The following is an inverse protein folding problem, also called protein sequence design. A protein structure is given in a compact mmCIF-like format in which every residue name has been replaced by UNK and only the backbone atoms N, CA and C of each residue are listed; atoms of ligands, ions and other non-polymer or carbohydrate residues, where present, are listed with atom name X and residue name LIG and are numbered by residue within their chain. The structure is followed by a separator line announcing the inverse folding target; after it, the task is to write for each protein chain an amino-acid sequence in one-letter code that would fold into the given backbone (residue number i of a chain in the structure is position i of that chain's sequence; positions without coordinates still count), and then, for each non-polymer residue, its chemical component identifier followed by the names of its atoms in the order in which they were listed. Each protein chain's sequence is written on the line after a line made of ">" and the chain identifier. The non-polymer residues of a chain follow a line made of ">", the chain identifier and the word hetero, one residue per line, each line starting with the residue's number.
data_IF_514449537183
#
_entry.id   IF_514449537183
#
_cell.length_a   1.000
_cell.length_b   1.000
_cell.length_c   1.000
_cell.angle_alpha   90.00
_cell.angle_beta   90.00
_cell.angle_gamma   90.00
#
_symmetry.space_group_name_H-M   'P 1'
#
loop_
_entity.id
_entity.type
_entity.pdbx_description
1 polymer ?
#
# COMPACT_ATOMS: atom_id res chain seq x y z
N UNK A 1 -19.77 -22.42 2.58
CA UNK A 1 -21.03 -21.56 3.34
C UNK A 1 -22.07 -22.68 2.83
N UNK A 2 -23.33 -22.48 3.71
CA UNK A 2 -24.45 -23.49 3.34
C UNK A 2 -25.41 -22.13 1.71
N UNK A 3 -25.57 -22.59 0.94
CA UNK A 3 -26.08 -22.21 -0.42
C UNK A 3 -27.64 -21.42 0.07
N UNK A 4 -28.07 -21.68 0.91
CA UNK A 4 -29.69 -21.43 1.65
C UNK A 4 -29.49 -20.35 2.75
N UNK A 5 -28.08 -19.82 3.10
CA UNK A 5 -28.17 -18.97 4.13
C UNK A 5 -26.52 -17.93 3.64
N UNK A 6 -26.29 -18.10 2.50
CA UNK A 6 -25.29 -17.37 2.30
C UNK A 6 -24.20 -16.69 3.05
N UNK A 7 -23.32 -17.66 3.95
CA UNK A 7 -23.00 -17.30 5.21
C UNK A 7 -21.41 -17.29 4.76
N UNK A 8 -21.01 -17.92 3.72
CA UNK A 8 -19.77 -18.08 3.32
C UNK A 8 -18.48 -17.05 3.06
N UNK A 9 -17.52 -17.21 3.22
CA UNK A 9 -16.41 -16.48 3.30
C UNK A 9 -15.15 -17.42 2.29
N UNK A 10 -15.20 -16.84 1.14
CA UNK A 10 -13.85 -17.56 -0.09
C UNK A 10 -13.16 -16.28 0.16
N UNK A 11 -11.63 -16.83 0.02
CA UNK A 11 -10.21 -16.33 -0.33
C UNK A 11 -9.59 -16.73 -1.23
N UNK A 12 -9.13 -15.68 -2.17
CA UNK A 12 -8.60 -16.44 -3.65
C UNK A 12 -7.19 -15.52 -3.24
N UNK A 13 -6.02 -16.49 -3.14
CA UNK A 13 -4.74 -16.06 -3.57
C UNK A 13 -3.76 -16.20 -4.64
N UNK A 14 -3.67 -15.11 -5.63
CA UNK A 14 -3.24 -15.45 -6.71
C UNK A 14 -1.77 -15.13 -6.57
N UNK A 15 -0.96 -16.05 -5.72
CA UNK A 15 0.71 -15.61 -5.41
C UNK A 15 1.42 -15.20 -6.82
N UNK A 16 1.35 -15.79 -8.19
CA UNK A 16 2.52 -15.39 -9.03
C UNK A 16 1.67 -14.27 -9.52
N UNK A 17 0.51 -13.88 -9.54
CA UNK A 17 0.14 -12.44 -9.84
C UNK A 17 -0.14 -11.49 -9.03
N UNK A 18 0.61 -11.77 -7.73
CA UNK A 18 0.20 -10.85 -6.40
C UNK A 18 -0.94 -9.70 -6.01
N UNK A 19 -1.89 -10.68 -6.41
CA UNK A 19 -3.56 -10.46 -6.34
C UNK A 19 -4.04 -11.38 -4.91
N UNK A 20 -4.84 -10.47 -4.54
CA UNK A 20 -6.01 -11.71 -3.94
C UNK A 20 -7.18 -10.87 -3.56
N UNK A 21 -7.98 -11.70 -3.25
CA UNK A 21 -9.57 -10.99 -3.27
C UNK A 21 -10.18 -12.44 -2.21
N UNK A 22 -11.39 -11.22 -1.66
CA UNK A 22 -12.14 -12.07 -0.46
C UNK A 22 -13.57 -11.57 -0.95
N UNK A 23 -14.52 -12.80 -1.03
CA UNK A 23 -15.55 -12.85 -1.41
C UNK A 23 -16.72 -13.05 -0.28
N UNK A 24 -17.31 -12.23 0.00
CA UNK A 24 -18.26 -12.56 1.20
C UNK A 24 -19.78 -12.76 0.68
N UNK A 25 -20.38 -14.21 1.53
CA UNK A 25 -21.98 -14.16 1.16
C UNK A 25 -23.04 -13.00 1.48
N UNK A 26 -23.82 -12.81 0.86
CA UNK A 26 -24.56 -11.76 1.18
C UNK A 26 -25.66 -12.05 2.81
N UNK A 27 -25.17 -13.44 3.45
CA UNK A 27 -26.45 -14.04 4.34
C UNK A 27 -25.22 -13.03 5.83
N UNK A 28 -23.92 -12.74 5.58
CA UNK A 28 -23.04 -12.71 6.56
C UNK A 28 -22.62 -10.79 6.22
N UNK A 29 -23.07 -10.16 5.27
CA UNK A 29 -22.43 -8.77 4.65
C UNK A 29 -22.70 -7.58 6.11
N UNK A 30 -24.01 -7.78 6.91
CA UNK A 30 -24.11 -7.28 7.55
C UNK A 30 -22.81 -7.11 8.70
N UNK A 31 -22.12 -8.29 9.02
CA UNK A 31 -20.82 -8.49 9.94
C UNK A 31 -19.73 -7.98 9.27
N UNK A 32 -19.69 -8.42 7.95
CA UNK A 32 -18.27 -8.83 7.09
C UNK A 32 -18.86 -7.89 5.95
N UNK A 33 -18.76 -6.52 5.95
CA UNK A 33 -18.92 -6.00 4.20
C UNK A 33 -17.85 -6.23 3.64
N UNK A 34 -17.80 -5.77 2.61
CA UNK A 34 -16.81 -5.64 1.39
C UNK A 34 -15.79 -4.52 1.98
N UNK A 35 -15.99 -3.31 2.22
CA UNK A 35 -15.37 -2.47 3.22
C UNK A 35 -14.53 -2.75 4.63
N UNK A 36 -15.22 -3.98 4.99
CA UNK A 36 -14.20 -4.79 6.35
C UNK A 36 -13.09 -5.49 5.79
N UNK A 37 -13.48 -5.94 4.70
CA UNK A 37 -12.85 -7.51 3.65
C UNK A 37 -11.38 -6.51 3.19
N UNK A 38 -11.86 -5.98 2.47
CA UNK A 38 -10.88 -4.38 1.87
C UNK A 38 -9.99 -3.94 3.06
N UNK A 39 -10.25 -3.69 3.78
CA UNK A 39 -9.56 -2.91 5.20
C UNK A 39 -8.61 -4.08 5.93
N UNK A 40 -8.85 -5.79 5.92
CA UNK A 40 -8.59 -6.22 6.30
C UNK A 40 -7.43 -7.03 5.31
N UNK A 41 -7.71 -6.88 4.03
CA UNK A 41 -6.59 -6.94 2.95
C UNK A 41 -5.31 -6.14 2.94
N UNK A 42 -5.49 -4.97 2.98
CA UNK A 42 -4.97 -4.12 2.55
C UNK A 42 -3.96 -3.37 4.31
N UNK A 43 -4.44 -4.22 5.19
CA UNK A 43 -3.94 -3.63 6.58
C UNK A 43 -3.32 -4.56 7.13
N UNK A 44 -3.58 -6.30 6.85
CA UNK A 44 -3.44 -6.75 7.58
C UNK A 44 -2.22 -7.87 6.67
N UNK A 45 -3.09 -8.48 5.55
CA UNK A 45 -2.60 -9.51 4.49
C UNK A 45 -1.71 -8.85 3.41
N UNK A 46 -1.56 -8.09 2.85
CA UNK A 46 -0.69 -7.34 2.42
C UNK A 46 0.66 -6.80 2.57
N UNK A 47 0.48 -6.08 3.81
CA UNK A 47 2.04 -6.36 4.56
C UNK A 47 2.71 -7.52 4.58
N UNK A 48 2.27 -8.24 5.18
CA UNK A 48 2.19 -9.56 5.05
C UNK A 48 3.47 -10.31 4.15
N UNK A 49 2.42 -9.96 2.96
CA UNK A 49 2.78 -10.85 1.34
C UNK A 49 3.52 -9.91 0.30
N UNK A 50 4.14 -8.36 0.77
CA UNK A 50 5.27 -8.04 0.48
C UNK A 50 6.49 -8.47 1.42
N UNK A 51 6.56 -9.40 2.52
CA UNK A 51 7.75 -9.78 3.34
C UNK A 51 7.90 -11.25 2.98
N UNK A 52 7.09 -11.69 1.93
CA UNK A 52 6.90 -13.36 1.69
C UNK A 52 6.59 -14.12 2.37
N UNK A 53 5.83 -13.58 3.80
CA UNK A 53 5.34 -14.28 4.70
C UNK A 53 3.71 -14.83 4.79
N UNK A 54 3.23 -15.49 3.16
CA UNK A 54 1.99 -15.47 2.89
C UNK A 54 1.26 -16.82 4.29
N UNK A 55 1.29 -17.64 4.31
CA UNK A 55 0.60 -17.92 5.47
C UNK A 55 0.54 -17.22 6.64
N UNK A 56 1.69 -16.15 7.04
CA UNK A 56 1.40 -15.55 8.75
C UNK A 56 0.09 -14.38 8.06
N UNK A 57 0.17 -13.68 6.19
CA UNK A 57 -0.80 -12.98 6.07
C UNK A 57 -2.48 -13.66 6.40
N UNK A 58 -1.98 -14.93 5.36
CA UNK A 58 -3.72 -15.73 5.69
C UNK A 58 -4.21 -16.34 7.41
N UNK A 59 -3.20 -16.36 7.93
CA UNK A 59 -3.65 -17.10 9.61
C UNK A 59 -3.98 -15.40 10.28
N UNK A 60 -3.48 -14.45 10.27
CA UNK A 60 -3.53 -13.01 10.94
C UNK A 60 -5.38 -12.67 9.98
N UNK A 61 -4.88 -12.73 9.16
CA UNK A 61 -6.41 -12.15 7.99
C UNK A 61 -7.42 -13.41 8.42
N UNK A 62 -7.52 -14.29 8.46
CA UNK A 62 -8.82 -15.17 8.81
C UNK A 62 -9.02 -14.62 10.66
N UNK A 63 -7.95 -14.47 11.30
CA UNK A 63 -8.15 -14.01 12.77
C UNK A 63 -9.09 -13.03 12.59
N UNK A 64 -8.83 -11.99 11.90
CA UNK A 64 -9.59 -10.49 11.63
C UNK A 64 -10.81 -11.07 10.93
N UNK A 65 -10.82 -11.76 10.20
CA UNK A 65 -12.45 -12.29 9.70
C UNK A 65 -13.39 -12.80 10.58
N UNK A 66 -12.42 -13.50 11.75
CA UNK A 66 -13.30 -13.81 12.86
C UNK A 66 -14.02 -13.29 13.28
N UNK A 67 -12.79 -12.22 14.07
CA UNK A 67 -13.54 -11.03 14.88
C UNK A 67 -14.40 -10.27 14.23
N UNK A 68 -14.81 -10.00 13.01
CA UNK A 68 -15.34 -9.26 12.30
C UNK A 68 -16.82 -9.68 12.38
N UNK A 69 -16.98 -10.99 12.05
CA UNK A 69 -18.21 -11.96 12.10
C UNK A 69 -18.73 -11.62 13.61
N UNK A 70 -17.70 -11.67 15.18
CA UNK A 70 -17.90 -12.08 16.10
C UNK A 70 -18.84 -10.17 16.01
N UNK A 71 -18.58 -9.47 15.71
CA UNK A 71 -18.99 -7.90 15.83
C UNK A 71 -17.70 -7.19 16.54
N UNK A 72 -15.86 -7.68 16.73
CA UNK A 72 -15.15 -7.57 18.31
C UNK A 72 -14.45 -7.08 17.14
N UNK A 73 -14.19 -6.73 15.83
CA UNK A 73 -13.10 -6.34 15.47
C UNK A 73 -13.04 -4.78 15.13
N UNK A 74 -12.40 -4.66 15.77
CA UNK A 74 -12.13 -3.31 16.15
C UNK A 74 -10.76 -2.71 15.91
N UNK A 75 -11.44 -1.51 15.04
CA UNK A 75 -10.05 -1.20 14.18
C UNK A 75 -8.87 0.22 15.03
N UNK A 76 -8.33 -0.88 15.43
CA UNK A 76 -7.00 -0.31 16.29
C UNK A 76 -5.82 0.17 15.24
N UNK A 77 -6.24 0.51 14.19
CA UNK A 77 -5.09 1.29 13.40
C UNK A 77 -5.31 2.39 12.91
N UNK A 78 -5.52 3.43 14.13
CA UNK A 78 -5.13 4.73 13.95
C UNK A 78 -3.46 5.02 13.03
N UNK A 79 -3.63 5.04 11.53
CA UNK A 79 -2.94 5.50 10.50
C UNK A 79 -2.30 7.40 10.91
N UNK A 80 -2.54 7.71 12.08
CA UNK A 80 -1.94 8.93 12.54
C UNK A 80 -0.76 8.43 13.01
N UNK A 81 -0.18 7.08 12.49
CA UNK A 81 1.45 7.10 12.78
C UNK A 81 2.48 7.99 12.44
N UNK A 82 2.40 8.44 12.91
CA UNK A 82 3.64 10.09 13.22
C UNK A 82 4.92 9.26 12.51
N UNK A 83 4.55 9.81 11.38
CA UNK A 83 5.99 9.33 10.93
C UNK A 83 7.18 10.24 11.32
N UNK A 84 7.92 9.07 12.71
CA UNK A 84 8.98 9.60 13.33
C UNK A 84 10.00 10.10 12.48
N UNK A 85 9.62 11.15 11.57
CA UNK A 85 10.87 11.89 10.84
C UNK A 85 12.02 12.15 11.63
N UNK A 86 11.51 12.90 13.17
CA UNK A 86 12.39 13.16 14.27
C UNK A 86 13.50 12.42 14.20
N UNK A 87 13.89 11.32 13.73
CA UNK A 87 14.93 10.74 13.57
C UNK A 87 16.01 11.02 12.08
N UNK A 88 15.19 11.24 11.18
CA UNK A 88 15.41 11.66 10.48
C UNK A 88 16.06 13.22 9.93
N UNK A 89 15.80 13.59 10.63
CA UNK A 89 15.46 15.19 10.68
C UNK A 89 16.83 15.45 11.54
N UNK A 90 16.74 14.99 12.40
CA UNK A 90 17.87 14.95 13.78
C UNK A 90 19.31 14.50 13.01
N UNK A 91 19.30 13.46 12.07
CA UNK A 91 20.73 13.11 11.47
C UNK A 91 21.08 14.09 10.25
N UNK A 92 19.86 14.37 9.28
CA UNK A 92 20.13 15.47 8.96
C UNK A 92 20.80 16.45 9.34
N UNK A 93 20.59 17.20 10.83
CA UNK A 93 21.18 18.34 11.70
C UNK A 93 22.32 17.94 12.06
N UNK A 94 22.67 16.37 12.62
CA UNK A 94 23.83 16.27 12.83
C UNK A 94 24.89 16.56 11.10
N UNK A 95 24.62 15.88 10.56
CA UNK A 95 25.02 15.74 8.93
C UNK A 95 25.46 17.11 8.47
N UNK A 96 24.28 18.47 8.71
CA UNK A 96 24.63 19.54 8.51
C UNK A 96 25.62 20.31 9.35
N UNK A 97 25.91 20.06 10.70
CA UNK A 97 26.20 19.95 11.57
C UNK A 97 27.84 19.50 11.61
N UNK A 98 27.97 18.46 10.85
CA UNK A 98 29.45 17.89 11.08
C UNK A 98 30.29 18.43 9.84
N UNK A 99 29.54 19.07 8.26
CA UNK A 99 29.89 19.34 7.22
C UNK A 99 30.24 21.15 7.63
N UNK A 100 29.68 21.68 8.30
CA UNK A 100 30.24 23.38 8.94
C UNK A 100 31.46 23.09 9.59
N UNK A 101 31.53 21.79 10.96
CA UNK A 101 32.82 21.44 11.95
C UNK A 101 33.82 21.30 10.80
N UNK A 102 33.78 20.62 10.10
CA UNK A 102 34.65 20.16 8.90
C UNK A 102 35.06 21.30 7.98
N UNK A 103 34.11 22.16 7.41
CA UNK A 103 34.69 23.23 6.94
C UNK A 103 34.92 24.38 7.81
N UNK A 104 35.09 24.33 8.64
CA UNK A 104 35.96 25.38 9.93
C UNK A 104 37.15 25.16 10.57
N UNK A 105 37.47 23.80 9.98
CA UNK A 105 38.82 23.46 10.80
C UNK A 105 39.93 23.52 9.36
N UNK A 106 39.58 23.44 8.30
CA UNK A 106 40.66 22.94 6.84
C UNK A 106 40.48 24.75 6.41
N UNK A 107 41.56 25.17 6.78
CA UNK A 107 41.93 26.26 5.75
C UNK A 107 42.70 26.31 4.37
N UNK A 108 42.32 27.51 3.36
CA UNK A 108 42.63 27.53 2.21
C UNK A 108 42.92 26.85 1.29
N UNK A 109 42.17 26.53 0.30
CA UNK A 109 42.49 26.81 -1.29
C UNK A 109 41.23 26.41 -1.96
N UNK A 110 40.79 27.59 -2.63
CA UNK A 110 40.22 27.20 -3.90
C UNK A 110 39.20 26.12 -4.72
N UNK A 111 38.22 26.97 -5.40
CA UNK A 111 37.36 26.51 -6.75
C UNK A 111 36.41 26.38 -6.24
N UNK A 112 35.22 27.24 -6.86
CA UNK A 112 34.02 26.92 -7.68
C UNK A 112 32.98 27.21 -6.29
N UNK A 113 31.98 27.92 -6.42
CA UNK A 113 30.79 28.43 -5.73
C UNK A 113 29.62 27.13 -6.08
N UNK A 114 29.23 26.69 -5.43
CA UNK A 114 28.13 26.52 -6.43
C UNK A 114 27.43 26.45 -7.07
N UNK A 115 26.76 28.34 -6.81
CA UNK A 115 26.16 29.02 -7.84
C UNK A 115 26.57 29.04 -8.98
N UNK A 116 28.42 29.06 -9.00
CA UNK A 116 28.57 28.91 -10.53
C UNK A 116 28.22 27.36 -11.41
N UNK A 117 27.79 26.73 -10.81
CA UNK A 117 27.84 25.06 -11.76
C UNK A 117 26.23 25.45 -11.58
N UNK A 118 25.79 26.14 -10.86
CA UNK A 118 23.84 26.16 -11.03
C UNK A 118 23.80 27.55 -12.30
N UNK A 119 24.51 28.31 -12.23
CA UNK A 119 24.36 29.22 -13.46
C UNK A 119 25.08 28.69 -14.68
N UNK A 120 26.43 28.08 -14.61
CA UNK A 120 26.43 27.62 -15.63
C UNK A 120 26.10 26.27 -16.58
N UNK A 121 24.96 25.61 -15.60
CA UNK A 121 24.06 24.31 -16.36
C UNK A 121 22.96 25.05 -17.09
N UNK A 122 22.61 26.36 -16.56
CA UNK A 122 21.27 26.71 -16.89
C UNK A 122 21.02 28.04 -18.49
N UNK A 123 22.24 27.93 -19.02
CA UNK A 123 22.94 28.85 -20.00
C UNK A 123 23.44 28.21 -21.38
N UNK A 124 22.42 27.00 -21.72
CA UNK A 124 22.57 26.50 -22.81
C UNK A 124 22.11 25.29 -23.45
N UNK A 125 20.59 25.34 -23.37
CA UNK A 125 19.61 24.22 -24.25
C UNK A 125 18.00 24.78 -24.19
N UNK A 126 18.01 25.41 -24.73
CA UNK A 126 16.81 26.21 -24.71
C UNK A 126 15.85 25.39 -26.19
N UNK A 127 15.13 25.13 -26.07
CA UNK A 127 13.97 24.66 -27.70
C UNK A 127 13.18 23.46 -27.18
N UNK A 128 11.79 23.52 -27.15
CA UNK A 128 10.63 22.53 -27.60
C UNK A 128 9.97 21.79 -26.43
N UNK A 129 8.94 22.44 -25.74
CA UNK A 129 7.44 22.72 -26.55
C UNK A 129 7.33 20.85 -27.01
N UNK A 130 6.66 20.26 -25.98
CA UNK A 130 4.81 19.72 -26.98
C UNK A 130 4.67 18.20 -26.19
N UNK A 131 2.83 18.10 -26.10
CA UNK A 131 3.45 16.41 -25.63
C UNK A 131 2.69 16.37 -24.37
N UNK A 132 1.67 15.83 -23.54
CA UNK A 132 0.90 15.13 -24.30
C UNK A 132 0.70 13.77 -23.76
N UNK A 133 -0.28 13.17 -23.38
CA UNK A 133 -0.08 11.93 -22.51
C UNK A 133 -1.06 12.01 -21.01
N UNK A 134 -2.45 12.06 -20.82
CA UNK A 134 -3.33 10.36 -20.97
C UNK A 134 -2.13 9.55 -20.14
N UNK A 135 -2.44 9.30 -19.38
CA UNK A 135 -2.41 7.55 -18.62
C UNK A 135 -3.63 7.62 -17.63
N UNK A 136 -4.99 7.30 -17.86
CA UNK A 136 -5.22 5.75 -18.33
C UNK A 136 -5.22 4.85 -17.39
N UNK A 137 -7.25 4.44 -17.80
CA UNK A 137 -7.95 3.67 -16.37
C UNK A 137 -7.45 2.37 -16.83
N UNK A 138 -7.04 1.91 -15.61
CA UNK A 138 -7.17 0.47 -15.32
C UNK A 138 -8.61 0.02 -15.36
N UNK A 139 -9.21 -0.25 -16.33
CA UNK A 139 -10.07 -1.72 -16.04
C UNK A 139 -9.89 -3.06 -15.65
N UNK A 140 -10.40 -2.99 -14.10
CA UNK A 140 -10.84 -4.45 -13.41
C UNK A 140 -11.47 -5.33 -14.49
N UNK A 141 -10.54 -6.10 -15.34
CA UNK A 141 -11.07 -7.18 -15.81
C UNK A 141 -12.10 -8.22 -14.83
N UNK A 142 -13.30 -8.31 -15.58
CA UNK A 142 -13.97 -9.35 -14.70
C UNK A 142 -13.90 -10.38 -14.32
N UNK A 143 -13.11 -11.27 -13.14
CA UNK A 143 -13.14 -13.04 -13.28
C UNK A 143 -14.69 -13.52 -13.33
N UNK A 144 -14.66 -14.04 -14.50
CA UNK A 144 -15.67 -14.91 -15.53
C UNK A 144 -15.54 -15.78 -15.34
N UNK A 145 -15.60 -16.87 -14.19
CA UNK A 145 -15.64 -18.04 -14.28
C UNK A 145 -17.00 -18.66 -13.35
N UNK A 146 -17.60 -19.70 -13.95
CA UNK A 146 -18.87 -19.84 -13.11
C UNK A 146 -18.11 -21.07 -12.49
N UNK A 147 -19.04 -20.81 -11.61
CA UNK A 147 -19.55 -21.90 -10.87
C UNK A 147 -20.94 -22.54 -9.85
N UNK A 148 -21.46 -23.59 -10.09
CA UNK A 148 -22.69 -23.55 -9.92
C UNK A 148 -22.95 -23.30 -9.00
N UNK A 149 -24.18 -22.73 -8.15
CA UNK A 149 -25.22 -23.42 -6.60
C UNK A 149 -24.40 -22.57 -5.91
N UNK A 150 -24.57 -21.04 -5.38
CA UNK A 150 -25.00 -20.40 -4.48
C UNK A 150 -24.65 -18.60 -4.80
N UNK A 151 -25.12 -17.96 -4.38
CA UNK A 151 -25.27 -16.19 -5.09
C UNK A 151 -24.16 -15.77 -4.34
N UNK A 152 -22.88 -15.27 -4.34
CA UNK A 152 -22.24 -14.12 -3.85
C UNK A 152 -22.23 -13.46 -4.22
N UNK A 153 -22.48 -12.16 -3.13
CA UNK A 153 -22.84 -10.74 -4.22
C UNK A 153 -21.73 -10.21 -4.68
N UNK A 154 -21.87 -9.68 -5.76
CA UNK A 154 -20.63 -8.97 -6.95
C UNK A 154 -20.12 -8.09 -6.41
N UNK A 155 -20.16 -7.70 -5.34
CA UNK A 155 -19.07 -6.91 -4.08
C UNK A 155 -18.16 -7.97 -3.46
N UNK A 156 -16.87 -7.92 -4.26
CA UNK A 156 -16.22 -8.60 -3.21
C UNK A 156 -14.75 -7.58 -2.99
N UNK A 157 -14.12 -7.94 -2.28
CA UNK A 157 -12.65 -6.73 -1.79
C UNK A 157 -11.76 -7.75 -2.46
N UNK A 158 -10.86 -6.67 -3.56
CA UNK A 158 -9.57 -7.32 -4.06
C UNK A 158 -8.37 -6.10 -3.62
N UNK A 159 -7.02 -7.15 -3.96
CA UNK A 159 -5.77 -6.31 -3.25
C UNK A 159 -4.68 -6.70 -3.98
N UNK A 160 -3.60 -6.08 -4.17
CA UNK A 160 -2.76 -6.84 -4.84
C UNK A 160 -1.13 -5.88 -4.47
N UNK A 161 0.30 -6.55 -4.46
CA UNK A 161 1.47 -6.57 -3.39
C UNK A 161 2.23 -6.08 -4.42
#
# INVERSE_FOLDING_TARGET
>A
GQADEDNGILIILAKEDRKIDINTGYGIEYRVSDRTAEKIINQIMIPEFKSGNFYSGLDKGTDALFYALNGEFKEDRDFSKKNDNSRFVFLIIIFIIIIILLRNRGGKGGGGSLLDVIILSNMGRTGGFGGGGSFGGGSSGGFGGGFGGGGFGGGGASGGW
#
